data_IF_054426655692
#
_entry.id   IF_054426655692
#
_cell.length_a   1.000
_cell.length_b   1.000
_cell.length_c   1.000
_cell.angle_alpha   90.00
_cell.angle_beta   90.00
_cell.angle_gamma   90.00
#
_symmetry.space_group_name_H-M   'P 1'
#
loop_
_entity.id
_entity.type
_entity.pdbx_description
1 polymer ?
#
# COMPACT_ATOMS: atom_id res chain seq x y z
N UNK A 1 -8.61 9.09 23.95
CA UNK A 1 -10.07 8.38 24.45
C UNK A 1 -11.13 9.02 24.79
N UNK A 2 -10.92 9.89 25.71
CA UNK A 2 -12.31 11.10 25.99
C UNK A 2 -12.84 11.76 25.28
N UNK A 3 -12.13 11.74 23.95
CA UNK A 3 -13.10 12.65 22.98
C UNK A 3 -14.65 12.73 22.66
N UNK A 4 -15.50 13.38 22.48
CA UNK A 4 -16.94 13.29 22.19
C UNK A 4 -17.39 13.23 20.82
N UNK A 5 -18.04 12.20 20.50
CA UNK A 5 -18.06 11.66 19.18
C UNK A 5 -17.28 10.93 18.47
N UNK A 6 -16.33 10.70 19.34
CA UNK A 6 -15.08 9.42 18.83
C UNK A 6 -15.51 8.01 19.70
N UNK A 7 -15.79 7.12 18.48
CA UNK A 7 -15.60 5.44 18.99
C UNK A 7 -14.16 5.46 18.82
N UNK A 8 -13.83 4.88 20.12
CA UNK A 8 -12.37 4.58 20.45
C UNK A 8 -12.62 3.16 20.55
N UNK A 9 -11.49 1.76 19.80
CA UNK A 9 -11.95 0.68 19.92
C UNK A 9 -10.38 -0.36 19.79
N UNK A 10 -10.05 -0.67 20.72
CA UNK A 10 -9.09 -1.93 21.72
C UNK A 10 -9.20 -3.25 20.47
N UNK A 11 -8.24 -3.91 20.32
CA UNK A 11 -8.53 -5.14 19.71
C UNK A 11 -7.49 -5.98 20.30
N UNK A 12 -8.18 -6.50 21.48
CA UNK A 12 -7.54 -7.63 22.43
C UNK A 12 -6.87 -8.32 21.97
N UNK A 13 -7.12 -9.22 19.97
CA UNK A 13 -6.48 -10.10 19.64
C UNK A 13 -5.24 -9.34 18.55
N UNK A 14 -4.83 -8.04 18.75
CA UNK A 14 -4.18 -7.53 18.24
C UNK A 14 -2.79 -7.12 19.24
N UNK A 15 -1.44 -7.94 19.09
CA UNK A 15 -0.68 -7.85 19.92
C UNK A 15 0.22 -6.70 19.77
N UNK A 16 -0.36 -5.12 18.70
CA UNK A 16 0.27 -4.20 18.50
C UNK A 16 0.02 -3.30 19.41
N UNK A 17 -1.66 -3.65 19.97
CA UNK A 17 -2.73 -2.64 20.08
C UNK A 17 -2.41 -1.65 21.36
N UNK A 18 -1.77 -2.54 22.38
CA UNK A 18 -1.47 -2.12 24.10
C UNK A 18 -0.29 -1.02 23.78
N UNK A 19 0.83 -1.36 22.28
CA UNK A 19 1.88 0.06 21.90
C UNK A 19 1.39 1.16 21.56
N UNK A 20 0.35 0.79 20.61
CA UNK A 20 -0.28 1.74 19.48
C UNK A 20 -0.76 3.02 20.92
N UNK A 21 -1.63 2.42 21.72
CA UNK A 21 -2.60 3.05 22.44
C UNK A 21 -1.77 3.73 23.63
N UNK A 22 -0.71 3.14 23.66
CA UNK A 22 0.64 3.77 24.75
C UNK A 22 1.08 5.30 23.72
N UNK A 23 0.94 5.34 22.58
CA UNK A 23 1.75 6.31 21.85
C UNK A 23 0.96 7.74 21.96
N UNK A 24 1.81 8.61 22.39
CA UNK A 24 1.42 9.94 22.20
C UNK A 24 1.72 10.51 20.78
N UNK A 25 0.91 12.08 20.71
CA UNK A 25 1.63 12.50 19.40
C UNK A 25 1.79 14.00 19.86
N UNK A 26 3.28 13.44 20.12
CA UNK A 26 4.22 14.43 20.44
C UNK A 26 5.65 13.92 19.54
N UNK A 27 6.78 14.50 19.54
CA UNK A 27 7.80 14.33 19.27
C UNK A 27 7.71 14.10 17.64
N UNK A 28 8.30 12.98 17.05
CA UNK A 28 8.60 12.32 15.60
C UNK A 28 6.70 12.02 15.69
N UNK A 29 6.43 12.20 16.14
CA UNK A 29 4.69 11.58 15.89
C UNK A 29 3.48 12.78 15.48
N UNK A 30 3.96 14.57 16.10
CA UNK A 30 3.21 15.30 16.18
C UNK A 30 2.65 15.80 15.16
N UNK A 31 1.31 16.31 14.66
CA UNK A 31 1.10 17.01 13.62
C UNK A 31 1.85 18.33 13.20
N UNK A 32 2.51 18.13 11.97
CA UNK A 32 2.95 19.43 11.60
C UNK A 32 2.56 20.46 10.94
N UNK A 33 2.49 21.69 10.72
CA UNK A 33 2.48 22.62 9.85
C UNK A 33 3.22 23.15 9.35
N UNK A 34 4.10 22.93 7.85
CA UNK A 34 5.31 23.83 7.59
C UNK A 34 6.72 23.21 8.58
N UNK A 35 6.78 22.39 9.44
CA UNK A 35 8.18 22.04 10.27
C UNK A 35 7.37 22.63 11.30
N UNK A 36 6.17 22.98 12.41
CA UNK A 36 5.58 23.60 13.45
C UNK A 36 5.25 22.50 14.01
N UNK A 37 5.52 22.10 15.01
CA UNK A 37 4.25 21.06 16.21
C UNK A 37 2.83 22.12 15.80
N UNK A 38 1.49 21.46 15.66
CA UNK A 38 0.35 21.95 15.69
C UNK A 38 -0.21 21.08 16.71
N UNK A 39 -1.58 21.60 17.95
CA UNK A 39 -2.86 20.87 17.88
C UNK A 39 -3.56 20.75 17.04
N UNK A 40 -4.21 19.70 16.64
CA UNK A 40 -4.98 18.91 15.76
C UNK A 40 -6.11 18.47 16.72
N UNK A 41 -6.81 18.79 16.77
CA UNK A 41 -8.11 18.28 17.50
C UNK A 41 -9.08 17.42 16.48
N UNK A 42 -9.19 17.70 15.60
CA UNK A 42 -10.45 16.65 14.84
C UNK A 42 -9.97 15.81 14.40
N UNK A 43 -10.52 15.09 13.58
CA UNK A 43 -10.86 14.03 13.08
C UNK A 43 -9.37 13.84 12.14
N UNK A 44 -8.51 13.39 12.16
CA UNK A 44 -7.38 12.77 11.26
C UNK A 44 -7.72 12.90 9.73
N UNK A 45 -8.46 11.70 9.16
CA UNK A 45 -8.58 11.61 7.61
C UNK A 45 -9.90 13.15 7.35
N UNK A 46 -10.58 13.52 8.14
CA UNK A 46 -11.06 14.33 7.89
C UNK A 46 -10.40 16.12 7.64
N UNK A 47 -9.38 16.16 8.48
CA UNK A 47 -8.53 17.20 8.31
C UNK A 47 -6.84 17.17 7.39
N UNK A 48 -6.88 15.85 7.08
CA UNK A 48 -6.48 15.90 6.21
C UNK A 48 -6.88 16.24 4.65
N UNK A 49 -8.15 16.01 4.49
CA UNK A 49 -8.75 16.54 2.95
C UNK A 49 -8.90 17.91 3.41
N UNK A 50 -9.40 18.33 4.35
CA UNK A 50 -9.84 19.82 4.43
C UNK A 50 -8.32 20.66 3.97
N UNK A 51 -7.20 20.12 4.78
CA UNK A 51 -5.83 20.82 4.12
C UNK A 51 -5.37 20.44 2.36
N UNK A 52 -5.57 19.23 1.84
CA UNK A 52 -5.69 18.77 0.88
C UNK A 52 -6.68 19.88 -0.47
N UNK A 53 -7.93 20.49 0.32
CA UNK A 53 -8.91 21.24 -0.56
C UNK A 53 -8.40 22.73 -0.36
N UNK A 54 -7.87 22.62 0.62
CA UNK A 54 -7.08 24.33 0.72
C UNK A 54 -6.43 24.41 0.00
N UNK A 55 -5.12 23.66 0.01
CA UNK A 55 -3.81 23.22 -1.38
C UNK A 55 -4.62 23.47 -2.40
N UNK A 56 -5.62 22.72 -2.60
CA UNK A 56 -5.83 23.27 -4.44
C UNK A 56 -6.53 24.25 -5.04
N UNK A 57 -7.44 24.92 -3.64
CA UNK A 57 -8.06 26.20 -3.93
C UNK A 57 -6.50 27.34 -4.12
N UNK A 58 -5.59 27.23 -3.44
CA UNK A 58 -4.52 27.69 -3.38
C UNK A 58 -4.08 28.14 -4.17
N UNK A 59 -3.46 26.81 -4.95
CA UNK A 59 -2.79 26.56 -5.84
C UNK A 59 -3.21 26.40 -7.81
N UNK A 60 -4.35 26.45 -7.68
CA UNK A 60 -5.34 26.50 -8.72
C UNK A 60 -4.94 26.30 -10.48
N UNK A 61 -4.19 28.17 -10.28
CA UNK A 61 -3.27 28.33 -10.85
C UNK A 61 -2.27 28.15 -11.31
N UNK A 62 -1.47 27.22 -10.78
CA UNK A 62 -0.51 26.89 -10.94
C UNK A 62 0.06 24.76 -11.12
N UNK A 63 0.79 24.31 -12.06
CA UNK A 63 0.94 23.17 -11.74
C UNK A 63 1.39 22.76 -10.04
N UNK A 64 0.55 21.91 -9.87
CA UNK A 64 1.24 21.36 -8.16
C UNK A 64 1.67 19.60 -8.29
N UNK A 65 2.24 18.87 -7.18
CA UNK A 65 2.01 18.02 -6.60
C UNK A 65 1.46 17.98 -5.10
N UNK A 66 0.28 16.96 -4.97
CA UNK A 66 -0.07 16.72 -3.92
C UNK A 66 0.25 15.47 -3.13
N UNK A 67 0.95 15.25 -1.87
CA UNK A 67 0.72 14.10 -1.53
C UNK A 67 0.09 14.09 -0.26
N UNK A 68 -1.13 13.33 0.18
CA UNK A 68 -1.88 12.98 1.38
C UNK A 68 -1.97 11.29 2.03
N UNK A 69 -1.06 11.04 3.00
CA UNK A 69 -0.95 10.16 3.09
C UNK A 69 -1.89 9.97 4.49
N UNK A 70 -3.00 9.46 4.01
CA UNK A 70 -3.82 9.27 5.06
C UNK A 70 -3.59 8.31 5.99
N UNK A 71 -3.34 8.20 7.47
CA UNK A 71 -3.31 7.01 7.98
C UNK A 71 -4.59 6.32 7.76
N UNK A 72 -5.78 6.65 7.73
CA UNK A 72 -6.36 5.52 8.22
C UNK A 72 -6.54 4.52 6.92
N UNK A 73 -7.14 2.93 6.82
CA UNK A 73 -7.68 2.72 8.30
C UNK A 73 -6.54 2.04 9.28
N UNK A 74 -5.54 2.48 9.39
CA UNK A 74 -4.48 1.79 10.39
C UNK A 74 -4.83 2.36 11.84
N UNK A 75 -4.62 1.08 12.92
CA UNK A 75 -4.67 1.49 14.55
C UNK A 75 -3.75 2.63 15.07
N UNK A 76 -4.32 3.63 16.33
CA UNK A 76 -5.36 2.93 16.89
C UNK A 76 -6.77 2.83 15.87
N UNK A 77 -8.06 2.20 16.70
CA UNK A 77 -9.00 1.74 15.78
C UNK A 77 -10.21 3.22 16.12
N UNK A 78 -10.31 4.06 15.71
CA UNK A 78 -10.76 5.58 15.91
C UNK A 78 -11.59 5.80 14.63
N UNK A 79 -13.59 6.04 15.25
CA UNK A 79 -13.95 6.41 14.24
C UNK A 79 -14.67 7.48 14.68
N UNK A 80 -15.49 8.92 14.08
CA UNK A 80 -16.65 9.22 14.11
C UNK A 80 -17.63 8.47 14.51
N UNK A 81 -18.63 9.14 15.58
CA UNK A 81 -20.07 7.74 15.95
C UNK A 81 -20.74 7.31 14.96
N UNK A 82 -21.09 9.12 14.01
CA UNK A 82 -21.78 9.12 12.48
C UNK A 82 -21.49 7.81 12.11
N UNK A 83 -20.42 7.75 10.79
CA UNK A 83 -19.86 6.74 10.59
C UNK A 83 -20.09 4.95 10.78
N UNK A 84 -19.51 5.42 12.25
CA UNK A 84 -19.75 3.65 13.10
C UNK A 84 -21.29 3.54 13.05
N UNK A 85 -22.09 4.76 13.37
CA UNK A 85 -23.53 3.84 13.06
C UNK A 85 -23.82 3.21 11.72
N UNK A 86 -23.32 3.59 10.29
CA UNK A 86 -23.95 3.48 9.34
C UNK A 86 -23.47 1.88 9.41
N UNK A 87 -22.89 0.85 9.52
CA UNK A 87 -22.71 -0.20 10.11
C UNK A 87 -23.33 -1.03 11.04
N UNK A 88 -24.56 -0.68 11.43
CA UNK A 88 -25.45 -1.93 12.29
C UNK A 88 -25.43 -2.98 12.41
N UNK A 89 -25.05 -3.83 11.36
CA UNK A 89 -25.23 -5.06 10.87
C UNK A 89 -23.87 -6.04 10.81
N UNK A 90 -22.85 -5.62 11.20
CA UNK A 90 -21.85 -5.72 11.46
C UNK A 90 -21.61 -6.15 12.98
N UNK A 91 -21.67 -7.55 13.40
CA UNK A 91 -21.67 -7.64 15.22
C UNK A 91 -20.25 -7.35 15.53
N UNK A 92 -19.36 -8.00 14.98
CA UNK A 92 -17.73 -7.50 14.90
C UNK A 92 -17.48 -5.82 15.20
N UNK A 93 -17.62 -5.59 16.67
CA UNK A 93 -17.21 -3.88 17.11
C UNK A 93 -16.01 -3.49 16.33
N UNK A 94 -15.13 -4.45 16.34
CA UNK A 94 -14.00 -4.20 16.15
C UNK A 94 -13.55 -3.97 14.02
N UNK A 95 -14.09 -5.45 13.45
CA UNK A 95 -14.60 -4.51 12.53
C UNK A 95 -15.58 -3.28 12.33
N UNK A 96 -16.28 -3.50 12.73
CA UNK A 96 -17.16 -2.30 12.69
C UNK A 96 -16.91 -0.74 12.76
N UNK A 97 -15.73 -0.50 13.48
CA UNK A 97 -14.95 0.86 13.67
C UNK A 97 -14.15 0.73 12.56
N UNK A 98 -13.23 -0.32 12.00
CA UNK A 98 -12.48 -0.15 10.80
C UNK A 98 -13.49 -0.44 9.81
N UNK A 99 -14.59 -0.55 9.53
CA UNK A 99 -15.18 0.20 8.58
C UNK A 99 -15.73 0.91 8.49
N UNK A 100 -15.86 1.68 9.95
CA UNK A 100 -16.27 3.23 9.83
C UNK A 100 -15.12 4.17 9.53
N UNK A 101 -13.97 3.61 10.02
CA UNK A 101 -12.64 4.21 9.23
C UNK A 101 -12.29 4.43 7.42
N UNK A 102 -13.00 3.01 7.08
CA UNK A 102 -12.63 3.10 5.65
C UNK A 102 -13.58 4.49 5.09
N UNK A 103 -14.86 4.08 5.27
CA UNK A 103 -16.02 4.77 5.06
C UNK A 103 -15.83 6.20 5.43
N UNK A 104 -15.06 6.78 6.40
CA UNK A 104 -14.68 7.92 6.47
C UNK A 104 -13.62 8.59 5.23
N UNK A 105 -12.73 7.45 5.28
CA UNK A 105 -11.71 7.41 3.78
C UNK A 105 -11.83 7.97 2.56
N UNK A 106 -13.04 7.09 2.04
CA UNK A 106 -14.11 7.37 1.39
C UNK A 106 -14.53 8.81 1.05
N UNK A 107 -15.21 9.22 2.00
CA UNK A 107 -15.86 10.42 1.93
C UNK A 107 -14.75 11.77 2.16
N UNK A 108 -13.51 11.26 2.49
CA UNK A 108 -12.70 12.55 2.37
C UNK A 108 -11.92 12.43 0.84
N UNK A 109 -11.49 11.20 0.38
CA UNK A 109 -11.18 11.04 -1.04
C UNK A 109 -12.23 11.51 -1.80
N UNK A 110 -13.25 11.42 -1.55
CA UNK A 110 -14.80 11.68 -2.53
C UNK A 110 -14.60 13.13 -2.68
N UNK A 111 -14.37 14.32 -1.64
CA UNK A 111 -14.18 15.74 -1.15
C UNK A 111 -13.42 16.13 -2.09
N UNK A 112 -11.61 15.40 -1.65
CA UNK A 112 -10.50 16.47 -2.75
C UNK A 112 -11.08 16.07 -4.32
N UNK A 113 -11.82 15.01 -4.46
CA UNK A 113 -12.06 14.91 -5.96
C UNK A 113 -12.72 15.29 -6.40
N UNK A 114 -13.89 15.86 -5.56
CA UNK A 114 -14.95 16.62 -6.35
C UNK A 114 -13.93 18.18 -6.64
N UNK A 115 -13.67 18.56 -5.14
CA UNK A 115 -12.64 19.89 -5.17
C UNK A 115 -12.21 19.64 -6.48
N UNK A 116 -11.32 19.10 -7.26
CA UNK A 116 -10.53 18.93 -8.05
C UNK A 116 -11.64 18.95 -9.48
N UNK A 117 -12.57 18.48 -9.70
CA UNK A 117 -13.32 18.81 -10.52
C UNK A 117 -14.58 20.14 -10.33
N UNK A 118 -14.74 20.74 -9.29
CA UNK A 118 -15.41 22.42 -8.91
C UNK A 118 -14.21 23.11 -9.07
N UNK A 119 -13.17 22.77 -9.43
CA UNK A 119 -12.11 24.02 -9.52
C UNK A 119 -11.76 23.81 -11.55
N UNK A 120 -12.39 22.49 -11.75
CA UNK A 120 -11.97 22.66 -13.57
C UNK A 120 -10.81 21.91 -13.57
N UNK A 121 -10.17 21.26 -12.69
CA UNK A 121 -8.97 20.61 -12.73
C UNK A 121 -8.52 19.33 -13.40
N UNK A 122 -9.67 18.84 -13.50
CA UNK A 122 -9.96 17.00 -13.81
C UNK A 122 -9.50 16.95 -15.02
N UNK A 123 -9.40 17.75 -15.92
CA UNK A 123 -8.65 17.25 -17.21
C UNK A 123 -7.30 17.16 -17.10
N UNK A 124 -6.63 18.04 -16.72
CA UNK A 124 -5.47 18.29 -16.44
C UNK A 124 -4.44 17.81 -14.73
N UNK A 125 -5.22 16.42 -14.15
CA UNK A 125 -4.87 16.10 -12.74
C UNK A 125 -4.99 14.69 -12.76
N UNK A 126 -3.56 14.21 -12.75
CA UNK A 126 -3.36 12.75 -12.77
C UNK A 126 -2.93 12.48 -11.17
N UNK A 127 -4.05 11.81 -10.97
CA UNK A 127 -4.19 11.17 -9.73
C UNK A 127 -4.01 9.78 -9.64
N UNK A 128 -3.77 9.42 -8.44
CA UNK A 128 -3.07 8.04 -7.62
C UNK A 128 -3.96 7.79 -6.52
N UNK A 129 -4.36 6.49 -6.48
CA UNK A 129 -4.86 6.45 -5.50
C UNK A 129 -4.45 4.65 -4.97
N UNK A 130 -3.29 4.38 -4.02
CA UNK A 130 -2.98 3.16 -3.85
C UNK A 130 -3.57 2.97 -2.22
N UNK A 131 -2.68 1.52 -1.53
CA UNK A 131 -2.69 1.41 -0.30
C UNK A 131 -1.19 1.41 -0.02
N UNK A 132 -0.40 1.23 0.80
CA UNK A 132 1.07 1.12 1.35
C UNK A 132 1.83 -0.37 1.32
N UNK A 133 0.30 -1.02 2.12
CA UNK A 133 0.61 -2.33 2.11
C UNK A 133 -0.71 -3.35 2.06
N UNK A 134 -0.62 -4.38 1.91
CA UNK A 134 -1.77 -5.31 2.33
C UNK A 134 -2.21 -5.32 3.69
N UNK A 135 -3.77 -5.64 4.09
CA UNK A 135 -4.17 -5.38 5.28
C UNK A 135 -3.46 -5.94 6.30
N UNK A 136 -4.04 -5.43 7.38
CA UNK A 136 -3.42 -5.84 9.21
C UNK A 136 -3.88 -7.19 9.32
N UNK A 137 -4.00 -8.22 8.54
CA UNK A 137 -4.82 -9.19 9.16
C UNK A 137 -4.91 -9.73 10.76
N UNK A 138 -3.77 -9.43 10.93
CA UNK A 138 -3.29 -9.92 12.73
C UNK A 138 -3.89 -9.01 13.43
N UNK A 139 -4.90 -7.86 12.96
CA UNK A 139 -5.81 -6.91 13.62
C UNK A 139 -7.17 -7.85 13.74
N UNK A 140 -7.78 -8.88 12.87
CA UNK A 140 -8.53 -9.44 12.49
C UNK A 140 -9.68 -8.09 12.68
N UNK A 141 -9.62 -6.79 12.30
CA UNK A 141 -10.56 -5.98 11.79
C UNK A 141 -10.59 -6.46 10.33
N UNK A 142 -9.97 -6.72 9.23
CA UNK A 142 -9.64 -6.75 7.94
C UNK A 142 -9.30 -8.71 7.51
N UNK A 143 -9.24 -8.66 6.00
CA UNK A 143 -8.82 -9.80 5.62
C UNK A 143 -8.28 -9.54 3.88
N UNK A 144 -7.62 -9.98 3.44
CA UNK A 144 -7.01 -9.37 1.82
C UNK A 144 -7.99 -10.28 1.01
N UNK A 145 -9.00 -11.67 1.46
CA UNK A 145 -9.10 -12.49 1.04
C UNK A 145 -9.44 -11.72 -0.75
N UNK A 146 -9.39 -12.59 -1.54
CA UNK A 146 -9.34 -14.09 -1.22
C UNK A 146 -7.62 -14.44 -1.47
N UNK A 147 -6.71 -13.25 -1.49
CA UNK A 147 -4.93 -13.30 -1.37
C UNK A 147 -4.49 -14.05 0.09
N UNK A 148 -3.71 -14.21 -0.31
CA UNK A 148 -2.86 -15.04 0.84
C UNK A 148 -2.04 -14.10 1.46
N UNK A 149 -2.13 -14.49 2.99
CA UNK A 149 -1.42 -13.02 4.00
C UNK A 149 -1.95 -12.32 3.98
N UNK A 150 -1.22 -11.03 4.50
CA UNK A 150 -1.45 -9.42 5.03
C UNK A 150 -0.24 -8.61 5.46
N UNK A 151 -0.25 -7.20 5.43
CA UNK A 151 0.46 -6.39 5.98
C UNK A 151 1.95 -7.56 6.99
N UNK A 152 3.01 -7.03 6.48
CA UNK A 152 4.41 -7.90 6.76
C UNK A 152 4.88 -9.17 6.31
N UNK A 153 3.97 -10.01 5.75
CA UNK A 153 4.14 -11.15 4.92
C UNK A 153 4.49 -10.70 3.34
N UNK A 154 5.31 -11.48 2.73
CA UNK A 154 5.55 -11.29 1.36
C UNK A 154 4.54 -12.09 0.49
N UNK A 155 3.79 -12.66 0.60
CA UNK A 155 2.30 -13.05 0.20
C UNK A 155 1.73 -11.98 -0.89
N UNK A 156 1.00 -12.56 -1.86
CA UNK A 156 -0.22 -11.64 -2.72
C UNK A 156 -0.50 -10.50 -1.68
N UNK A 157 -1.41 -11.22 -0.74
CA UNK A 157 -1.62 -10.55 0.20
C UNK A 157 -1.08 -9.65 1.19
N UNK A 158 -0.13 -9.45 1.70
CA UNK A 158 0.99 -8.42 1.90
C UNK A 158 1.61 -6.97 0.87
N UNK A 159 1.32 -8.06 -0.48
CA UNK A 159 2.14 -7.34 -1.65
C UNK A 159 1.29 -6.60 -2.48
N UNK A 160 0.41 -7.23 -2.60
CA UNK A 160 -0.33 -6.68 -4.02
C UNK A 160 -1.56 -5.93 -3.27
N UNK A 161 -1.77 -4.47 -4.05
CA UNK A 161 -2.61 -3.84 -3.24
C UNK A 161 -3.82 -3.10 -4.00
N UNK A 162 -4.61 -2.53 -3.67
CA UNK A 162 -5.77 -1.66 -4.64
C UNK A 162 -4.78 -0.39 -5.32
N UNK A 163 -4.53 -0.64 -6.43
CA UNK A 163 -4.40 0.71 -7.16
C UNK A 163 -4.87 1.51 -8.26
N UNK A 164 -5.34 2.27 -8.15
CA UNK A 164 -6.00 3.42 -9.12
C UNK A 164 -5.42 4.80 -9.96
N UNK A 165 -5.47 4.33 -10.84
CA UNK A 165 -5.16 6.04 -11.40
C UNK A 165 -6.30 6.64 -12.47
N UNK A 166 -6.22 7.71 -12.16
CA UNK A 166 -7.27 8.85 -13.17
C UNK A 166 -7.05 9.92 -13.03
N UNK A 167 -6.98 10.00 -15.09
CA UNK A 167 -6.58 11.76 -15.74
C UNK A 167 -7.73 11.55 -16.53
N UNK A 168 -8.55 12.67 -16.38
CA UNK A 168 -10.03 12.47 -17.10
C UNK A 168 -9.46 12.33 -18.89
N UNK A 169 -8.46 13.86 -18.95
CA UNK A 169 -7.83 13.95 -20.06
C UNK A 169 -6.90 12.35 -21.04
N UNK A 170 -6.13 12.33 -20.38
CA UNK A 170 -5.40 11.23 -21.87
C UNK A 170 -6.11 10.35 -21.20
N UNK A 171 -6.43 9.52 -20.13
CA UNK A 171 -6.56 8.19 -19.85
C UNK A 171 -7.52 7.50 -20.28
N UNK A 172 -8.50 6.36 -20.54
CA UNK A 172 -9.36 5.99 -21.12
C UNK A 172 -10.27 5.53 -19.46
N UNK A 173 -11.38 5.80 -19.60
CA UNK A 173 -12.02 5.27 -17.99
C UNK A 173 -12.78 4.23 -18.09
N UNK A 174 -12.60 3.81 -17.46
CA UNK A 174 -13.66 2.02 -16.92
C UNK A 174 -12.41 1.00 -16.98
N UNK A 175 -11.07 0.99 -17.38
CA UNK A 175 -10.27 0.15 -17.91
C UNK A 175 -9.32 -0.25 -16.86
N UNK A 176 -9.73 -1.58 -16.87
CA UNK A 176 -8.64 -2.35 -15.72
C UNK A 176 -7.11 -2.95 -16.51
N UNK A 177 -5.70 -2.94 -16.38
CA UNK A 177 -4.79 -2.93 -16.57
C UNK A 177 -4.86 -4.22 -16.41
N UNK A 178 -3.87 -5.55 -16.86
CA UNK A 178 -3.92 -6.68 -16.07
C UNK A 178 -2.53 -6.75 -15.77
N UNK A 179 -1.65 -6.39 -16.02
CA UNK A 179 -0.41 -6.66 -16.14
C UNK A 179 0.42 -6.24 -14.53
N UNK A 180 1.46 -6.31 -13.61
CA UNK A 180 2.12 -6.11 -12.77
C UNK A 180 2.69 -4.94 -12.95
N UNK A 181 2.24 -3.62 -11.70
CA UNK A 181 2.80 -2.89 -11.65
C UNK A 181 3.41 -2.71 -10.52
N UNK A 182 4.17 -1.04 -10.10
CA UNK A 182 4.89 -1.07 -9.09
C UNK A 182 4.41 0.43 -8.56
N UNK A 183 4.44 0.71 -7.31
CA UNK A 183 4.29 2.01 -6.88
C UNK A 183 5.71 2.98 -7.22
N UNK A 184 7.16 2.23 -7.43
CA UNK A 184 7.92 2.58 -7.59
C UNK A 184 7.85 3.62 -9.22
N UNK A 185 6.92 3.09 -10.13
CA UNK A 185 6.80 3.71 -11.52
C UNK A 185 5.89 4.76 -11.25
N UNK A 186 5.25 5.19 -10.11
CA UNK A 186 4.71 6.38 -10.08
C UNK A 186 5.63 7.77 -10.11
N UNK A 187 6.92 7.68 -9.69
CA UNK A 187 7.96 8.43 -9.93
C UNK A 187 8.08 8.89 -11.40
N UNK A 188 8.35 7.95 -11.71
CA UNK A 188 8.69 7.88 -13.47
C UNK A 188 7.60 7.91 -14.30
N UNK A 189 6.37 8.11 -14.00
CA UNK A 189 4.98 8.38 -14.89
C UNK A 189 5.14 9.91 -14.55
N UNK A 190 4.74 10.23 -13.27
CA UNK A 190 4.64 11.83 -12.94
C UNK A 190 6.00 12.74 -13.68
N UNK A 191 7.13 12.14 -13.57
CA UNK A 191 8.07 12.85 -14.36
C UNK A 191 7.46 12.96 -16.09
N UNK A 192 7.31 11.86 -16.66
CA UNK A 192 7.25 11.95 -17.86
C UNK A 192 6.07 12.50 -18.32
N UNK A 193 4.32 12.54 -17.32
CA UNK A 193 3.45 13.29 -17.18
C UNK A 193 3.83 15.02 -17.63
N UNK A 194 4.61 15.12 -16.58
CA UNK A 194 5.29 16.75 -16.57
C UNK A 194 6.11 17.25 -17.20
N UNK A 195 6.53 16.23 -18.52
CA UNK A 195 7.31 16.50 -18.89
C UNK A 195 8.81 17.09 -18.75
N UNK A 196 8.93 16.22 -17.34
CA UNK A 196 10.67 16.55 -16.62
C UNK A 196 11.48 15.32 -16.74
N UNK A 197 12.57 15.47 -17.77
CA UNK A 197 13.66 14.65 -17.18
C UNK A 197 14.07 13.67 -16.28
N UNK A 198 14.25 12.63 -16.48
CA UNK A 198 14.59 11.93 -15.10
C UNK A 198 15.65 12.54 -14.74
N UNK A 199 16.26 12.68 -13.44
CA UNK A 199 17.67 13.04 -12.43
C UNK A 199 18.71 12.23 -13.06
N UNK A 200 19.22 12.60 -13.56
CA UNK A 200 20.73 11.96 -13.65
C UNK A 200 21.68 11.38 -12.63
N UNK A 201 22.70 10.17 -12.49
CA UNK A 201 23.11 9.55 -11.91
C UNK A 201 22.74 8.86 -11.22
N UNK A 202 21.82 8.23 -11.43
CA UNK A 202 21.32 7.02 -10.71
C UNK A 202 20.27 6.31 -11.52
N UNK A 203 20.29 4.76 -11.44
CA UNK A 203 18.91 3.77 -12.12
C UNK A 203 17.96 3.99 -11.30
N UNK A 204 16.79 4.12 -12.05
CA UNK A 204 15.28 3.79 -11.58
C UNK A 204 14.76 2.55 -11.76
N UNK A 205 14.15 2.04 -10.82
CA UNK A 205 13.30 0.82 -10.88
C UNK A 205 11.86 0.65 -11.72
N UNK A 206 11.34 1.77 -11.42
CA UNK A 206 10.65 2.05 -12.19
C UNK A 206 10.30 2.34 -13.55
N UNK A 207 9.02 2.25 -13.70
CA UNK A 207 9.12 2.62 -15.51
C UNK A 207 8.02 3.77 -16.00
N UNK A 208 8.30 4.42 -17.32
CA UNK A 208 6.93 5.35 -17.30
C UNK A 208 5.60 4.15 -17.95
N UNK A 209 4.56 4.20 -16.93
CA UNK A 209 3.60 3.97 -17.16
C UNK A 209 2.78 4.31 -18.52
N UNK A 210 2.43 5.40 -18.71
CA UNK A 210 1.85 5.72 -19.61
C UNK A 210 1.51 5.64 -21.34
N UNK A 211 2.85 4.96 -22.16
CA UNK A 211 2.85 4.42 -22.77
C UNK A 211 2.05 3.27 -22.84
N UNK A 212 1.86 2.31 -21.90
CA UNK A 212 1.29 0.65 -21.62
C UNK A 212 -0.51 1.69 -21.31
N UNK A 213 -0.49 2.28 -20.28
CA UNK A 213 -2.13 2.84 -20.35
C UNK A 213 -2.68 3.26 -21.54
N UNK A 214 -2.07 3.82 -22.33
CA UNK A 214 -2.93 4.66 -23.47
C UNK A 214 -2.37 3.47 -24.62
N UNK A 215 -2.15 2.42 -24.58
CA UNK A 215 -2.07 1.12 -25.56
C UNK A 215 -1.13 1.02 -26.45
N UNK A 216 -0.37 2.39 -26.46
CA UNK A 216 0.76 2.84 -27.36
C UNK A 216 2.18 1.30 -27.18
N UNK A 217 1.82 0.73 -26.22
CA UNK A 217 3.09 -0.40 -26.23
C UNK A 217 1.91 -1.57 -25.10
N UNK A 218 2.28 -2.83 -25.73
CA UNK A 218 1.46 -3.81 -25.38
C UNK A 218 2.29 -4.83 -24.43
N UNK A 219 1.38 -5.02 -23.11
CA UNK A 219 2.64 -6.22 -22.49
C UNK A 219 2.97 -5.32 -20.83
N UNK A 220 3.80 -6.52 -20.70
CA UNK A 220 4.08 -5.92 -18.86
C UNK A 220 4.91 -5.02 -18.99
N UNK A 221 4.77 -3.86 -18.27
CA UNK A 221 5.96 -3.18 -17.80
C UNK A 221 7.63 -3.66 -17.14
N UNK A 222 7.17 -4.53 -16.78
CA UNK A 222 8.10 -5.24 -15.56
C UNK A 222 8.59 -6.49 -16.09
N UNK A 223 9.73 -7.07 -16.22
CA UNK A 223 9.55 -8.83 -16.18
C UNK A 223 9.98 -9.62 -15.36
N UNK A 224 10.27 -8.26 -14.33
CA UNK A 224 10.05 -9.00 -12.73
C UNK A 224 10.16 -8.11 -12.17
N UNK A 225 9.58 -7.92 -10.49
CA UNK A 225 9.63 -7.54 -9.78
C UNK A 225 10.40 -8.51 -8.67
N UNK A 226 10.45 -7.51 -7.57
CA UNK A 226 11.46 -7.87 -6.14
C UNK A 226 11.37 -7.22 -5.48
N UNK A 227 11.13 -7.77 -3.79
CA UNK A 227 10.85 -7.91 -2.66
C UNK A 227 11.67 -8.27 -1.54
N UNK A 228 12.34 -7.70 -0.74
CA UNK A 228 13.06 -8.29 0.50
C UNK A 228 12.77 -7.71 1.88
N UNK A 229 11.95 -8.11 3.02
CA UNK A 229 11.86 -7.31 3.75
C UNK A 229 12.54 -8.66 5.16
N UNK A 230 13.22 -8.58 5.54
CA UNK A 230 14.11 -9.37 6.70
C UNK A 230 14.75 -10.67 6.24
N UNK A 231 14.70 -11.62 6.18
CA UNK A 231 14.88 -12.54 5.85
C UNK A 231 13.90 -13.94 4.77
N UNK A 232 13.11 -12.35 4.82
CA UNK A 232 11.96 -13.07 3.38
C UNK A 232 12.42 -12.67 1.76
N UNK A 233 12.48 -12.84 0.76
CA UNK A 233 13.01 -12.67 -0.14
C UNK A 233 11.87 -13.27 -1.35
N UNK A 234 11.46 -12.23 -2.23
CA UNK A 234 10.45 -12.78 -3.18
C UNK A 234 11.15 -11.78 -4.58
N UNK A 235 10.64 -12.96 -5.34
CA UNK A 235 10.85 -12.56 -6.93
C UNK A 235 9.56 -12.98 -7.46
N UNK A 236 8.36 -11.65 -8.41
CA UNK A 236 7.74 -12.26 -9.38
C UNK A 236 8.54 -12.03 -11.06
N UNK A 237 9.06 -13.42 -11.53
CA UNK A 237 9.09 -13.41 -13.16
C UNK A 237 8.38 -13.55 -13.90
N UNK A 238 7.19 -12.69 -15.06
CA UNK A 238 6.52 -13.19 -15.41
C UNK A 238 5.21 -13.69 -14.94
N UNK A 239 5.06 -14.82 -14.70
CA UNK A 239 3.51 -15.33 -14.17
C UNK A 239 4.39 -16.36 -12.69
N UNK A 240 5.50 -16.59 -12.84
CA UNK A 240 5.76 -16.96 -11.62
C UNK A 240 6.47 -15.92 -10.16
N UNK A 241 5.88 -16.70 -9.25
CA UNK A 241 6.43 -16.06 -8.31
C UNK A 241 7.46 -17.03 -7.14
N UNK A 242 8.66 -16.69 -7.01
CA UNK A 242 9.16 -17.19 -5.82
C UNK A 242 9.74 -17.39 -4.59
N UNK A 243 9.42 -17.75 -3.32
CA UNK A 243 9.56 -16.89 -2.18
C UNK A 243 10.85 -17.88 -1.72
N UNK A 244 11.59 -17.16 -0.76
CA UNK A 244 12.37 -17.95 0.16
C UNK A 244 13.00 -17.14 1.15
N UNK A 245 12.98 -17.83 2.47
CA UNK A 245 13.27 -17.47 3.59
C UNK A 245 14.42 -18.16 4.25
N UNK A 246 15.35 -17.02 4.69
CA UNK A 246 16.61 -17.39 4.50
C UNK A 246 17.31 -18.22 6.28
N UNK A 247 16.49 -18.20 7.41
CA UNK A 247 16.46 -18.06 8.48
C UNK A 247 15.72 -20.00 8.49
N UNK A 248 14.79 -20.06 7.56
CA UNK A 248 14.02 -21.62 7.90
C UNK A 248 14.53 -22.09 6.87
N UNK A 249 15.39 -21.68 5.67
CA UNK A 249 15.37 -22.23 4.46
C UNK A 249 14.30 -22.77 3.68
N UNK A 250 13.44 -22.29 4.04
CA UNK A 250 11.94 -22.27 3.67
C UNK A 250 12.42 -22.03 1.90
N UNK A 251 11.20 -22.58 0.82
CA UNK A 251 11.34 -22.53 -0.14
C UNK A 251 10.05 -22.24 -1.13
N UNK A 252 9.56 -21.45 -1.47
CA UNK A 252 8.12 -21.84 -2.32
C UNK A 252 8.21 -21.17 -3.60
N UNK A 253 6.93 -21.87 -4.57
CA UNK A 253 7.48 -21.46 -6.02
C UNK A 253 5.54 -21.50 -6.47
N UNK A 254 5.20 -20.41 -6.91
CA UNK A 254 4.01 -20.40 -7.67
C UNK A 254 3.56 -19.69 -9.06
N UNK A 255 2.87 -20.30 -9.34
CA UNK A 255 2.26 -19.89 -11.29
C UNK A 255 1.30 -18.66 -10.90
N UNK A 256 0.93 -17.64 -10.58
CA UNK A 256 0.13 -16.56 -10.66
C UNK A 256 -0.86 -16.48 -11.86
N UNK A 257 -0.54 -17.18 -12.97
CA UNK A 257 -1.66 -17.10 -13.64
C UNK A 257 -2.46 -18.03 -13.43
N UNK A 258 -1.80 -19.46 -12.50
CA UNK A 258 -3.23 -20.92 -12.97
C UNK A 258 -3.46 -20.86 -11.35
N UNK A 259 -2.51 -20.03 -10.35
CA UNK A 259 -2.66 -19.90 -8.76
C UNK A 259 -2.71 -18.78 -8.33
N UNK A 260 -3.51 -17.57 -8.42
CA UNK A 260 -3.21 -16.28 -8.34
C UNK A 260 -3.48 -16.37 -6.30
N UNK A 261 -3.19 -17.22 -5.84
CA UNK A 261 -3.63 -17.38 -4.21
C UNK A 261 -2.68 -18.11 -3.66
N UNK A 262 -1.59 -18.60 -4.49
CA UNK A 262 -0.77 -19.14 -3.80
C UNK A 262 -0.70 -20.51 -3.03
N UNK A 263 -1.58 -21.36 -3.35
CA UNK A 263 -2.25 -22.68 -2.42
C UNK A 263 -1.26 -23.60 -2.84
N UNK A 264 -0.83 -23.87 -3.96
CA UNK A 264 0.03 -24.26 -4.25
C UNK A 264 1.49 -24.43 -4.15
N UNK A 265 2.21 -25.41 -3.60
CA UNK A 265 3.93 -25.09 -3.85
C UNK A 265 4.30 -26.06 -4.39
N UNK A 266 4.46 -25.17 -5.80
CA UNK A 266 5.16 -25.98 -7.00
C UNK A 266 7.20 -26.42 -7.21
N UNK A 267 7.62 -26.08 -5.58
CA UNK A 267 9.26 -25.94 -6.03
C UNK A 267 9.67 -27.04 -6.00
N UNK A 268 9.12 -28.29 -5.24
CA UNK A 268 9.46 -29.93 -5.64
C UNK A 268 9.20 -30.06 -6.72
N UNK A 269 8.20 -29.76 -7.29
CA UNK A 269 7.39 -30.31 -9.12
C UNK A 269 8.70 -29.45 -10.08
N UNK A 270 8.97 -28.37 -10.01
CA UNK A 270 9.53 -27.56 -11.05
C UNK A 270 11.20 -26.87 -10.55
N UNK A 271 11.96 -28.36 -10.24
CA UNK A 271 13.18 -27.91 -9.58
C UNK A 271 13.94 -26.82 -10.39
N UNK A 272 13.96 -26.84 -11.68
CA UNK A 272 14.58 -26.21 -12.84
C UNK A 272 14.37 -24.44 -12.42
N UNK A 273 13.26 -24.48 -12.39
CA UNK A 273 12.56 -22.62 -11.90
C UNK A 273 12.81 -22.46 -11.29
N UNK A 274 12.51 -23.12 -9.95
CA UNK A 274 13.33 -22.98 -8.39
C UNK A 274 14.49 -22.50 -8.40
N UNK A 275 15.41 -23.36 -9.24
CA UNK A 275 16.80 -22.81 -9.07
C UNK A 275 17.01 -21.18 -10.17
N UNK A 276 16.24 -21.57 -11.11
CA UNK A 276 16.62 -19.95 -12.04
C UNK A 276 16.31 -18.64 -11.40
N UNK A 277 14.93 -19.13 -10.72
CA UNK A 277 14.42 -17.71 -9.74
C UNK A 277 15.09 -17.25 -8.51
N UNK A 278 15.33 -18.38 -7.66
CA UNK A 278 17.02 -18.19 -6.63
C UNK A 278 18.30 -17.31 -7.69
N UNK A 279 18.83 -17.91 -8.58
CA UNK A 279 19.53 -17.47 -9.02
C UNK A 279 19.13 -15.73 -9.39
N UNK A 280 18.36 -15.57 -10.12
CA UNK A 280 17.85 -14.62 -10.32
C UNK A 280 17.87 -12.96 -9.28
N UNK A 281 17.26 -13.72 -8.20
CA UNK A 281 16.91 -12.74 -6.69
C UNK A 281 18.47 -12.85 -5.63
N UNK A 282 18.78 -13.98 -6.66
CA UNK A 282 20.60 -13.70 -5.87
C UNK A 282 21.27 -12.75 -6.27
N UNK A 283 21.63 -12.71 -7.44
CA UNK A 283 22.14 -11.72 -8.56
C UNK A 283 21.26 -10.15 -8.25
N UNK A 284 20.20 -10.24 -8.19
CA UNK A 284 19.71 -9.08 -7.70
C UNK A 284 19.81 -8.44 -6.29
N UNK A 285 19.81 -9.29 -5.43
CA UNK A 285 20.57 -8.97 -3.86
C UNK A 285 21.84 -8.12 -3.90
N UNK A 286 22.80 -8.87 -5.18
CA UNK A 286 24.14 -8.76 -4.76
C UNK A 286 24.38 -7.07 -5.27
N UNK A 287 23.33 -6.51 -5.87
CA UNK A 287 23.83 -5.11 -6.16
C UNK A 287 23.32 -4.21 -4.97
N UNK A 288 22.27 -4.76 -4.13
CA UNK A 288 21.98 -4.37 -2.99
C UNK A 288 22.76 -3.50 -1.90
N UNK A 289 22.43 -2.28 -1.59
CA UNK A 289 23.30 -1.89 -0.35
C UNK A 289 22.78 -2.90 1.01
N UNK A 290 23.45 -2.93 1.98
CA UNK A 290 23.58 -3.22 3.10
C UNK A 290 22.02 -2.61 4.06
N UNK A 291 21.19 -3.29 4.51
CA UNK A 291 20.74 -2.55 5.70
C UNK A 291 21.43 -1.15 6.41
N UNK A 292 20.51 -0.10 6.64
CA UNK A 292 21.51 0.79 7.26
C UNK A 292 20.95 1.12 8.54
N UNK A 293 19.59 0.31 9.14
CA UNK A 293 19.27 0.30 11.07
C UNK A 293 18.86 -1.69 10.71
N UNK A 294 18.85 -1.99 11.69
CA UNK A 294 18.02 -3.15 12.17
C UNK A 294 16.75 -3.16 12.12
N UNK A 295 16.12 -4.77 11.74
CA UNK A 295 14.85 -4.80 11.79
C UNK A 295 14.25 -4.28 12.73
N UNK A 296 13.04 -3.94 13.48
CA UNK A 296 12.45 -3.55 14.85
C UNK A 296 11.33 -4.57 15.34
N UNK A 297 10.92 -5.24 14.52
CA UNK A 297 9.89 -6.40 15.14
C UNK A 297 10.14 -7.45 14.06
N UNK A 298 10.65 -8.89 14.24
CA UNK A 298 10.34 -10.13 13.63
C UNK A 298 9.20 -10.92 13.65
N UNK A 299 7.91 -11.09 12.79
CA UNK A 299 7.19 -11.73 13.01
C UNK A 299 6.94 -13.04 12.61
N UNK A 300 6.34 -14.00 13.69
CA UNK A 300 6.04 -15.60 12.82
C UNK A 300 4.85 -15.38 12.48
N UNK A 301 4.19 -15.94 11.09
CA UNK A 301 3.77 -16.41 10.54
C UNK A 301 2.98 -17.75 10.29
N UNK A 302 2.20 -18.16 10.96
CA UNK A 302 1.65 -19.71 10.68
C UNK A 302 0.37 -20.11 10.27
N UNK A 303 0.73 -20.86 8.87
CA UNK A 303 -0.12 -21.11 8.35
C UNK A 303 -0.87 -22.85 8.01
N UNK A 304 -1.25 -23.42 7.30
CA UNK A 304 -1.63 -24.81 6.87
C UNK A 304 -0.41 -25.45 6.09
N UNK A 305 -0.08 -24.65 5.58
CA UNK A 305 1.62 -24.70 4.67
C UNK A 305 2.93 -24.54 5.73
N UNK A 306 2.68 -23.63 6.89
CA UNK A 306 4.15 -24.13 7.96
C UNK A 306 4.08 -22.61 8.55
N UNK A 307 5.46 -22.90 9.22
CA UNK A 307 5.49 -21.46 9.98
C UNK A 307 7.09 -20.85 8.92
N UNK A 308 6.52 -19.45 8.84
CA UNK A 308 6.71 -18.24 8.44
C UNK A 308 7.91 -16.96 8.99
N UNK A 309 8.95 -16.76 9.10
CA UNK A 309 8.71 -15.94 9.79
C UNK A 309 9.61 -13.92 8.37
N UNK A 310 9.26 -13.10 9.16
CA UNK A 310 9.20 -12.22 8.32
C UNK A 310 9.82 -10.78 8.93
N UNK A 311 10.63 -9.91 8.63
CA UNK A 311 11.21 -8.83 9.42
C UNK A 311 10.22 -7.63 9.00
N UNK A 312 10.17 -6.55 10.24
CA UNK A 312 9.83 -5.34 9.86
C UNK A 312 10.63 -4.00 10.24
#
# INVERSE_FOLDING_TARGET
ENTPGIVNMHSPKDWTDKHIWSGQRNADCAIVRNGVAVEEPGYLTQRFAEEAIRFLEENQNHPFFLFVPFSAPHTPFQAPQYYYSRFPHIDDPVRRVYLAMIAALDDAVGAINQKVEELGLAQNTLVFFLSDNGGAEYTHATDNAPLNGGKITAFEGGLRVPFFLKWQGPLPSGTAYPHPVSSLDIFTTVCAAARIPLPGGRTYDGVDLLPYLLGHKPGKPHESLFWKGGSAWTILKNDWKFFFNEETGQTRLYNLADDPYEEANLAGQYPGKTSELKTAIDNWYAGMPKPLWPALVSFKHEDENGVFYFDN
#
